data_IF_735859247797
#
_entry.id   IF_735859247797
#
_cell.length_a   1.000
_cell.length_b   1.000
_cell.length_c   1.000
_cell.angle_alpha   90.00
_cell.angle_beta   90.00
_cell.angle_gamma   90.00
#
_symmetry.space_group_name_H-M   'P 1'
#
loop_
_entity.id
_entity.type
_entity.pdbx_description
1 polymer ?
#
# COMPACT_ATOMS: atom_id res chain seq x y z
N UNK A 1 10.54 -0.16 -34.73
CA UNK A 1 9.84 -1.08 -33.70
C UNK A 1 10.85 -0.96 -32.57
N UNK A 2 10.67 -0.40 -31.76
CA UNK A 2 11.25 -0.09 -30.14
C UNK A 2 11.77 -1.60 -29.67
N UNK A 3 12.77 -2.63 -30.15
CA UNK A 3 12.82 -3.71 -28.86
C UNK A 3 14.03 -3.32 -27.89
N UNK A 4 12.78 -2.87 -26.69
CA UNK A 4 13.51 -3.14 -25.84
C UNK A 4 14.05 -4.25 -24.83
N UNK A 5 15.26 -3.70 -24.82
CA UNK A 5 16.16 -5.09 -24.26
C UNK A 5 16.21 -5.26 -22.88
N UNK A 6 16.13 -5.96 -22.04
CA UNK A 6 16.28 -6.61 -21.08
C UNK A 6 16.97 -6.01 -19.44
N UNK A 7 18.30 -5.29 -20.15
CA UNK A 7 18.75 -4.50 -19.65
C UNK A 7 18.65 -2.94 -19.56
N UNK A 8 17.64 -2.52 -20.46
CA UNK A 8 16.99 -1.51 -20.00
C UNK A 8 16.07 -1.49 -19.29
N UNK A 9 14.84 -2.67 -20.06
CA UNK A 9 14.24 -2.83 -18.55
C UNK A 9 14.15 -2.96 -16.78
N UNK A 10 15.58 -3.38 -16.37
CA UNK A 10 16.18 -3.17 -15.14
C UNK A 10 16.40 -1.90 -14.57
N UNK A 11 17.37 -1.09 -15.34
CA UNK A 11 17.33 0.40 -15.31
C UNK A 11 16.38 1.07 -15.13
N UNK A 12 14.93 0.85 -15.60
CA UNK A 12 14.05 1.66 -16.31
C UNK A 12 13.21 0.97 -14.46
N UNK A 13 13.63 -0.39 -14.18
CA UNK A 13 12.39 -0.99 -12.87
C UNK A 13 13.21 0.27 -11.86
N UNK A 14 14.71 -0.33 -11.70
CA UNK A 14 15.35 0.29 -10.80
C UNK A 14 14.98 2.09 -10.46
N UNK A 15 15.30 2.80 -11.60
CA UNK A 15 14.63 4.12 -11.66
C UNK A 15 13.29 4.69 -11.16
N UNK A 16 12.58 3.71 -11.43
CA UNK A 16 10.79 3.96 -11.30
C UNK A 16 10.99 3.27 -9.97
N UNK A 17 11.64 2.31 -9.41
CA UNK A 17 11.14 2.02 -7.94
C UNK A 17 12.08 3.25 -6.84
N UNK A 18 13.07 3.90 -7.18
CA UNK A 18 13.73 4.78 -6.55
C UNK A 18 12.70 5.82 -6.97
N UNK A 19 12.21 6.37 -7.84
CA UNK A 19 11.18 7.91 -7.36
C UNK A 19 9.92 7.45 -7.06
N UNK A 20 9.22 5.92 -6.98
CA UNK A 20 8.30 5.27 -6.36
C UNK A 20 8.81 5.49 -4.96
N UNK A 21 10.04 5.09 -4.34
CA UNK A 21 10.28 4.55 -3.03
C UNK A 21 10.08 6.19 -2.07
N UNK A 22 10.89 7.39 -3.11
CA UNK A 22 11.15 8.47 -2.74
C UNK A 22 9.46 9.30 -2.30
N UNK A 23 8.78 9.04 -2.94
CA UNK A 23 7.39 9.61 -3.31
C UNK A 23 6.51 9.01 -1.79
N UNK A 24 6.74 7.53 -1.69
CA UNK A 24 5.93 6.71 -0.97
C UNK A 24 6.21 7.26 0.72
N UNK A 25 7.68 7.30 1.28
CA UNK A 25 8.58 8.05 2.07
C UNK A 25 7.30 9.41 2.24
N UNK A 26 7.65 10.00 1.11
CA UNK A 26 6.95 11.33 1.87
C UNK A 26 5.87 11.42 1.87
N UNK A 27 4.65 11.11 1.45
CA UNK A 27 3.62 10.82 0.77
C UNK A 27 3.32 9.89 2.82
N UNK A 28 3.86 8.95 3.21
CA UNK A 28 3.70 8.01 4.46
C UNK A 28 4.19 9.71 5.70
N UNK A 29 5.17 10.05 5.47
CA UNK A 29 5.42 11.20 6.57
C UNK A 29 4.55 12.86 6.40
N UNK A 30 3.43 12.49 5.29
CA UNK A 30 3.03 13.65 5.40
C UNK A 30 1.69 13.22 5.98
N UNK A 31 1.10 12.28 5.36
CA UNK A 31 -0.55 11.58 5.58
C UNK A 31 -0.65 11.02 6.75
N UNK A 32 0.26 10.11 7.76
CA UNK A 32 0.41 9.68 8.66
C UNK A 32 1.72 10.37 9.79
N UNK A 33 1.97 11.03 9.79
CA UNK A 33 3.27 12.01 10.40
C UNK A 33 3.41 10.79 11.86
N UNK A 34 1.77 10.91 12.62
CA UNK A 34 2.39 10.04 14.05
C UNK A 34 2.09 8.87 14.01
N UNK A 35 1.99 7.85 13.15
CA UNK A 35 2.27 6.37 12.53
C UNK A 35 4.34 6.50 12.65
N UNK A 36 4.48 7.51 11.46
CA UNK A 36 6.01 6.87 11.30
C UNK A 36 7.35 8.17 11.51
N UNK A 37 6.22 8.67 13.08
CA UNK A 37 7.66 9.77 13.45
C UNK A 37 8.79 8.93 14.20
N UNK A 38 8.65 7.38 14.71
CA UNK A 38 9.18 6.79 15.21
C UNK A 38 10.49 5.96 13.82
N UNK A 39 9.90 6.17 13.07
CA UNK A 39 10.01 4.94 11.57
C UNK A 39 11.32 5.80 10.97
N UNK A 40 12.59 4.83 10.36
CA UNK A 40 13.32 5.29 9.74
C UNK A 40 13.25 5.63 8.68
N UNK A 41 13.67 6.00 7.39
CA UNK A 41 13.03 5.98 5.76
C UNK A 41 13.64 4.53 5.32
N UNK A 42 14.51 3.70 6.18
CA UNK A 42 14.86 2.49 5.55
C UNK A 42 13.67 1.53 6.07
N UNK A 43 13.09 1.74 7.23
CA UNK A 43 11.68 0.71 8.16
C UNK A 43 10.52 0.87 6.97
N UNK A 44 10.75 2.71 6.60
CA UNK A 44 9.02 2.61 5.59
C UNK A 44 9.21 2.11 4.23
N UNK A 45 10.83 2.15 3.83
CA UNK A 45 11.11 1.41 2.54
C UNK A 45 10.77 -0.01 2.50
N UNK A 46 10.84 -0.50 3.61
CA UNK A 46 11.06 -2.05 3.76
C UNK A 46 9.72 -2.28 3.96
N UNK A 47 8.33 -1.68 4.25
CA UNK A 47 7.35 -1.70 4.53
C UNK A 47 6.15 -1.65 2.97
N UNK A 48 7.01 -0.44 2.68
CA UNK A 48 6.37 -0.63 0.84
C UNK A 48 6.85 -1.46 -0.01
N UNK A 49 7.86 -1.87 0.04
CA UNK A 49 8.57 -2.81 -0.42
C UNK A 49 8.26 -4.31 -0.39
N UNK A 50 7.44 -5.11 1.19
CA UNK A 50 6.71 -6.00 1.63
C UNK A 50 5.11 -5.88 1.06
N UNK A 51 4.39 -4.69 1.01
CA UNK A 51 3.30 -4.52 0.55
C UNK A 51 2.86 -4.42 -0.85
N UNK A 52 4.02 -3.98 -1.73
CA UNK A 52 3.89 -3.77 -3.17
C UNK A 52 3.63 -5.48 -3.97
N UNK A 53 4.26 -6.65 -3.88
CA UNK A 53 3.68 -7.65 -4.20
C UNK A 53 2.52 -8.64 -3.56
N UNK A 54 2.29 -8.03 -2.26
CA UNK A 54 1.15 -8.11 -1.43
C UNK A 54 -0.56 -7.44 -2.30
N UNK A 55 -0.37 -6.10 -2.37
CA UNK A 55 -1.13 -5.63 -3.51
C UNK A 55 -1.45 -5.89 -4.87
N UNK A 56 0.04 -6.41 -5.97
CA UNK A 56 0.00 -6.69 -6.86
C UNK A 56 -1.01 -8.36 -6.41
N UNK A 57 -1.07 -9.03 -5.98
CA UNK A 57 -1.46 -10.39 -5.94
C UNK A 57 -3.25 -10.29 -5.84
N UNK A 58 -3.75 -8.79 -5.62
CA UNK A 58 -4.99 -8.27 -5.76
C UNK A 58 -5.69 -7.21 -6.60
N UNK A 59 -4.51 -7.48 -7.44
CA UNK A 59 -4.61 -6.68 -8.80
C UNK A 59 -4.31 -5.13 -8.45
N UNK A 60 -3.46 -4.66 -7.56
CA UNK A 60 -3.72 -3.23 -7.24
C UNK A 60 -2.12 -2.96 -7.73
N UNK A 61 -1.90 -1.77 -8.59
CA UNK A 61 -0.73 -1.99 -9.47
C UNK A 61 -0.61 -0.76 -10.01
N UNK A 62 -0.99 0.46 -9.28
CA UNK A 62 -0.97 1.73 -9.74
C UNK A 62 0.03 2.58 -8.14
N UNK A 63 -0.02 3.96 -8.58
CA UNK A 63 0.22 4.36 -6.98
C UNK A 63 -0.71 4.67 -6.15
N UNK A 64 -1.54 5.24 -6.68
CA UNK A 64 -2.84 5.50 -5.45
C UNK A 64 -3.00 4.43 -5.15
N UNK A 65 -3.40 2.93 -6.15
CA UNK A 65 -3.87 1.66 -4.90
C UNK A 65 -2.99 1.25 -4.57
N UNK A 66 -1.92 1.22 -4.76
CA UNK A 66 -0.76 0.36 -3.77
C UNK A 66 -0.47 1.35 -2.61
N UNK A 67 -0.66 2.90 -2.56
CA UNK A 67 -0.39 3.56 -1.30
C UNK A 67 -1.26 3.31 -0.53
N UNK A 68 -2.78 3.37 -0.59
CA UNK A 68 -4.19 2.74 -0.27
C UNK A 68 -3.27 1.92 0.38
N UNK A 69 -3.22 0.53 -0.13
CA UNK A 69 -3.28 -0.33 1.01
C UNK A 69 -1.61 -0.23 1.80
N UNK A 70 -0.47 0.72 1.41
CA UNK A 70 0.29 0.38 2.38
C UNK A 70 -0.44 1.46 3.58
N UNK A 71 -1.14 2.74 3.35
CA UNK A 71 -1.74 3.52 4.45
C UNK A 71 -2.53 2.74 5.05
N UNK A 72 -3.66 1.78 4.61
CA UNK A 72 -3.96 1.15 4.81
C UNK A 72 -3.43 0.05 6.55
N UNK A 73 -2.25 -0.70 5.64
CA UNK A 73 -1.60 -1.45 6.43
C UNK A 73 -0.96 -0.41 8.51
N UNK A 74 -0.45 0.39 7.96
CA UNK A 74 -0.22 1.52 8.78
C UNK A 74 -1.52 1.69 10.11
N UNK A 75 -2.77 2.20 9.16
CA UNK A 75 -3.83 2.46 9.72
C UNK A 75 -4.32 1.28 10.81
N UNK A 76 -3.73 -0.09 10.63
CA UNK A 76 -4.33 -1.09 11.14
C UNK A 76 -2.99 -2.11 12.15
N UNK A 77 -1.93 -0.99 12.20
CA UNK A 77 -0.99 -1.65 12.65
C UNK A 77 -0.70 -3.26 12.42
N UNK A 78 -0.79 -3.57 11.35
CA UNK A 78 -0.76 -4.57 10.47
C UNK A 78 -0.14 -4.80 8.95
N UNK A 79 0.82 -5.57 8.48
CA UNK A 79 1.40 -5.29 7.04
C UNK A 79 0.52 -6.65 6.54
N UNK A 80 -0.16 -7.76 7.33
CA UNK A 80 -0.80 -8.90 6.86
C UNK A 80 -2.42 -8.59 6.91
N UNK A 81 -2.86 -7.65 7.25
CA UNK A 81 -4.48 -7.53 7.52
C UNK A 81 -4.78 -7.96 6.73
N UNK A 82 -4.65 -8.26 5.41
CA UNK A 82 -4.81 -8.98 4.40
C UNK A 82 -5.60 -10.49 4.49
N UNK A 83 -4.83 -11.03 5.70
CA UNK A 83 -5.21 -12.38 5.85
C UNK A 83 -5.31 -12.23 7.39
N UNK A 84 -5.81 -11.22 8.11
CA UNK A 84 -6.27 -11.56 9.78
C UNK A 84 -7.58 -11.61 10.15
N UNK A 85 -8.43 -12.39 10.59
CA UNK A 85 -9.49 -13.01 11.09
C UNK A 85 -10.46 -11.52 11.58
N UNK A 86 -9.65 -10.64 12.24
CA UNK A 86 -10.11 -9.61 12.77
C UNK A 86 -10.82 -8.55 12.06
N UNK A 87 -10.05 -8.70 10.41
CA UNK A 87 -10.30 -7.85 9.39
C UNK A 87 -10.49 -8.38 7.90
N UNK A 88 -11.98 -9.08 8.82
CA UNK A 88 -12.28 -9.97 7.40
C UNK A 88 -13.21 -9.23 6.32
N UNK A 89 -13.09 -7.89 6.45
CA UNK A 89 -13.58 -7.32 5.56
C UNK A 89 -12.73 -6.92 4.43
N UNK A 90 -11.06 -7.11 5.21
CA UNK A 90 -10.20 -6.36 4.08
C UNK A 90 -10.00 -7.92 2.79
N UNK A 91 -10.25 -8.96 3.38
CA UNK A 91 -9.72 -9.74 1.59
C UNK A 91 -11.52 -9.85 1.17
N UNK A 92 -13.04 -9.78 1.78
CA UNK A 92 -13.92 -9.28 1.01
C UNK A 92 -13.68 -8.55 -0.09
N UNK A 93 -13.39 -7.07 0.74
CA UNK A 93 -12.65 -6.62 -0.56
C UNK A 93 -12.02 -6.80 -1.43
N UNK A 94 -10.66 -6.87 -1.34
CA UNK A 94 -9.71 -7.07 -2.01
C UNK A 94 -10.01 -8.49 -2.73
N UNK A 95 -10.72 -9.21 -2.71
CA UNK A 95 -11.01 -10.20 -3.72
C UNK A 95 -12.69 -9.86 -4.59
N UNK A 96 -13.07 -8.99 -4.23
CA UNK A 96 -14.14 -8.57 -5.35
C UNK A 96 -14.36 -8.68 -6.57
N UNK A 97 -14.69 -9.63 -7.27
CA UNK A 97 -14.86 -9.30 -8.62
C UNK A 97 -15.44 -8.07 -9.06
N UNK A 98 -16.61 -7.95 -8.57
CA UNK A 98 -17.21 -6.52 -8.72
C UNK A 98 -16.83 -5.09 -8.66
N UNK A 99 -15.53 -4.97 -8.05
CA UNK A 99 -14.74 -3.62 -8.01
C UNK A 99 -13.87 -3.75 -8.95
N UNK A 100 -13.53 -2.49 -9.39
CA UNK A 100 -12.31 -2.16 -10.02
C UNK A 100 -10.87 -2.34 -9.03
N UNK A 101 -9.87 -2.46 -9.25
CA UNK A 101 -8.62 -2.06 -8.91
C UNK A 101 -8.60 -0.44 -7.99
N UNK A 102 -9.11 0.21 -8.94
CA UNK A 102 -8.95 1.89 -7.73
C UNK A 102 -10.43 1.84 -6.80
N UNK A 103 -11.67 1.26 -7.13
CA UNK A 103 -12.67 1.04 -5.94
C UNK A 103 -12.04 0.21 -5.28
N UNK A 104 -11.44 -1.00 -4.91
CA UNK A 104 -10.96 -1.67 -3.80
C UNK A 104 -10.29 -0.76 -3.37
N UNK A 105 -9.08 0.00 -3.38
CA UNK A 105 -8.43 0.63 -3.01
C UNK A 105 -9.16 1.51 -2.18
N UNK A 106 -9.93 2.43 -2.73
CA UNK A 106 -10.93 3.31 -1.88
C UNK A 106 -11.95 2.58 -0.86
N UNK A 107 -12.30 1.69 -1.00
CA UNK A 107 -13.03 1.06 0.04
C UNK A 107 -11.95 0.67 1.08
N UNK A 108 -11.42 -0.10 0.96
CA UNK A 108 -9.88 -0.65 1.74
C UNK A 108 -9.82 0.39 2.42
N UNK A 109 -9.37 1.99 2.35
CA UNK A 109 -8.61 2.85 2.96
C UNK A 109 -9.87 3.50 3.45
N UNK A 110 -10.79 3.57 3.36
CA UNK A 110 -12.13 4.62 3.72
C UNK A 110 -12.41 2.74 4.96
N UNK A 111 -12.70 1.77 4.73
CA UNK A 111 -12.87 1.06 5.85
C UNK A 111 -11.47 0.92 7.62
N UNK A 112 -10.17 0.73 6.57
CA UNK A 112 -9.62 1.06 7.73
C UNK A 112 -9.77 2.25 8.29
N UNK A 113 -9.88 3.33 7.86
CA UNK A 113 -9.88 4.78 9.06
C UNK A 113 -11.38 4.50 9.65
N UNK A 114 -12.23 4.01 9.33
CA UNK A 114 -13.32 3.88 10.44
C UNK A 114 -12.99 2.83 11.10
N UNK A 115 -12.26 1.70 11.04
CA UNK A 115 -11.77 1.11 12.11
C UNK A 115 -10.33 1.97 12.94
N UNK A 116 -9.78 2.47 12.43
CA UNK A 116 -9.00 3.16 13.35
C UNK A 116 -9.43 4.74 14.33
N UNK A 117 -10.40 4.91 13.65
CA UNK A 117 -11.34 5.83 14.46
C UNK A 117 -12.37 5.03 15.66
N UNK A 118 -12.86 3.88 15.63
CA UNK A 118 -13.02 3.29 16.57
C UNK A 118 -12.43 3.55 17.67
N UNK A 119 -10.99 2.83 17.48
CA UNK A 119 -10.28 2.45 18.76
C UNK A 119 -9.91 4.38 19.34
N UNK A 120 -9.73 5.01 19.18
CA UNK A 120 -9.78 6.52 19.40
C UNK A 120 -10.61 6.95 20.56
N UNK A 121 -11.66 6.49 20.87
CA UNK A 121 -12.91 6.94 21.84
C UNK A 121 -13.02 5.80 22.56
N UNK A 122 -12.42 5.10 22.77
CA UNK A 122 -12.30 4.43 24.30
C UNK A 122 -11.04 4.83 25.16
#
# INVERSE_FOLDING_TARGET
MLVIRPDQKAIFEERAFDSFSKQAIKHLRTELPELTVGLSDGALLDSVRTCIPIAANYGLTNWAEIMAFVDAAYLLDDERFDLDPDYWWAPEILNSPYLSSMEKAIQLLDSAFAENQLFDEE
#
